data_IF_299054365799
#
_entry.id   IF_299054365799
#
_cell.length_a   1.000
_cell.length_b   1.000
_cell.length_c   1.000
_cell.angle_alpha   90.00
_cell.angle_beta   90.00
_cell.angle_gamma   90.00
#
_symmetry.space_group_name_H-M   'P 1'
#
loop_
_entity.id
_entity.type
_entity.pdbx_description
1 polymer ?
#
# COMPACT_ATOMS: atom_id res chain seq x y z
N UNK A 1 -33.34 -58.04 -32.36
CA UNK A 1 -32.77 -56.87 -32.05
C UNK A 1 -32.57 -55.48 -33.03
N UNK A 2 -32.31 -54.42 -31.79
CA UNK A 2 -31.76 -53.37 -32.08
C UNK A 2 -31.90 -52.52 -30.89
N UNK A 3 -30.58 -51.54 -30.55
CA UNK A 3 -30.60 -51.07 -29.06
C UNK A 3 -31.28 -49.72 -28.45
N UNK A 4 -31.45 -49.36 -27.14
CA UNK A 4 -31.91 -48.67 -26.70
C UNK A 4 -31.05 -47.62 -26.31
N UNK A 5 -30.49 -47.15 -27.38
CA UNK A 5 -28.48 -46.60 -26.95
C UNK A 5 -28.65 -45.42 -27.13
N UNK A 6 -29.54 -44.35 -27.55
CA UNK A 6 -29.82 -43.23 -28.33
C UNK A 6 -30.10 -41.84 -27.81
N UNK A 7 -31.13 -42.32 -26.64
CA UNK A 7 -31.72 -41.66 -26.13
C UNK A 7 -31.09 -41.28 -24.58
N UNK A 8 -29.97 -42.02 -24.29
CA UNK A 8 -29.41 -41.25 -23.49
C UNK A 8 -28.00 -40.41 -23.92
N UNK A 9 -27.79 -40.44 -24.86
CA UNK A 9 -26.83 -39.61 -25.63
C UNK A 9 -26.89 -38.32 -25.67
N UNK A 10 -28.96 -38.07 -26.56
CA UNK A 10 -28.93 -36.72 -26.53
C UNK A 10 -29.17 -36.08 -24.86
N UNK A 11 -29.50 -36.56 -24.00
CA UNK A 11 -30.11 -35.94 -22.91
C UNK A 11 -28.45 -35.51 -22.51
N UNK A 12 -27.18 -36.45 -22.24
CA UNK A 12 -26.06 -35.63 -21.79
C UNK A 12 -25.59 -34.47 -23.04
N UNK A 13 -25.71 -34.69 -23.83
CA UNK A 13 -25.34 -33.53 -24.52
C UNK A 13 -25.85 -31.95 -24.44
N UNK A 14 -27.51 -32.44 -24.10
CA UNK A 14 -28.04 -30.91 -23.72
C UNK A 14 -27.74 -30.48 -22.20
N UNK A 15 -27.36 -31.44 -21.36
CA UNK A 15 -26.69 -30.91 -20.38
C UNK A 15 -25.45 -30.71 -20.29
N UNK A 16 -24.63 -30.97 -20.83
CA UNK A 16 -23.02 -30.66 -21.13
C UNK A 16 -23.55 -28.79 -21.86
N UNK A 17 -24.07 -28.88 -22.91
CA UNK A 17 -24.17 -27.45 -23.42
C UNK A 17 -24.92 -26.55 -22.33
N UNK A 18 -26.00 -26.44 -21.68
CA UNK A 18 -26.36 -26.03 -20.62
C UNK A 18 -25.27 -25.63 -19.50
N UNK A 19 -24.50 -26.83 -19.08
CA UNK A 19 -23.08 -26.51 -18.11
C UNK A 19 -21.97 -25.50 -18.71
N UNK A 20 -21.93 -25.61 -19.46
CA UNK A 20 -21.15 -24.95 -20.63
C UNK A 20 -21.64 -23.48 -20.85
N UNK A 21 -22.81 -23.00 -21.52
CA UNK A 21 -23.09 -22.03 -21.12
C UNK A 21 -23.12 -21.07 -19.88
N UNK A 22 -23.79 -21.98 -18.70
CA UNK A 22 -23.23 -21.39 -17.20
C UNK A 22 -22.01 -21.05 -16.82
N UNK A 23 -21.17 -22.03 -16.90
CA UNK A 23 -19.61 -21.51 -17.05
C UNK A 23 -19.37 -20.48 -17.52
N UNK A 24 -19.52 -20.26 -18.81
CA UNK A 24 -19.90 -19.20 -19.52
C UNK A 24 -20.33 -17.83 -18.97
N UNK A 25 -21.56 -17.60 -19.22
CA UNK A 25 -22.18 -16.74 -18.51
C UNK A 25 -20.83 -16.19 -16.83
N UNK A 26 -20.57 -17.28 -16.22
CA UNK A 26 -20.04 -17.07 -14.31
C UNK A 26 -18.68 -16.31 -14.95
N UNK A 27 -17.96 -17.04 -16.10
CA UNK A 27 -16.27 -16.58 -16.47
C UNK A 27 -16.65 -15.26 -16.95
N UNK A 28 -17.64 -14.72 -17.75
CA UNK A 28 -18.31 -13.37 -18.01
C UNK A 28 -18.44 -12.30 -16.86
N UNK A 29 -19.49 -12.81 -15.91
CA UNK A 29 -19.52 -12.31 -14.93
C UNK A 29 -18.42 -11.91 -14.51
N UNK A 30 -17.68 -12.79 -14.13
CA UNK A 30 -16.34 -12.74 -13.38
C UNK A 30 -15.20 -11.53 -14.14
N UNK A 31 -15.32 -11.68 -15.52
CA UNK A 31 -14.45 -10.73 -15.69
C UNK A 31 -15.34 -9.24 -15.85
N UNK A 32 -16.39 -8.89 -15.65
CA UNK A 32 -17.31 -7.81 -15.55
C UNK A 32 -16.51 -7.39 -14.01
N UNK A 33 -16.82 -8.23 -13.06
CA UNK A 33 -16.53 -7.81 -11.49
C UNK A 33 -14.71 -7.08 -11.69
N UNK A 34 -14.06 -7.54 -12.74
CA UNK A 34 -12.17 -7.28 -12.58
C UNK A 34 -12.55 -6.17 -13.24
N UNK A 35 -13.31 -5.50 -13.57
CA UNK A 35 -13.42 -4.07 -14.40
C UNK A 35 -14.17 -3.24 -13.60
N UNK A 36 -13.82 -2.67 -12.70
CA UNK A 36 -14.43 -1.45 -11.58
C UNK A 36 -13.49 -0.68 -10.94
N UNK A 37 -12.62 -0.78 -11.60
CA UNK A 37 -11.20 0.44 -11.27
C UNK A 37 -12.10 1.66 -12.05
N UNK A 38 -12.69 2.18 -10.51
CA UNK A 38 -13.38 3.67 -10.92
C UNK A 38 -12.25 4.61 -11.60
N UNK A 39 -11.61 5.13 -12.22
CA UNK A 39 -10.56 6.32 -12.89
C UNK A 39 -11.07 6.78 -11.26
N UNK A 40 -10.06 7.09 -10.56
CA UNK A 40 -9.87 8.18 -9.41
C UNK A 40 -9.55 7.33 -7.72
N UNK A 41 -10.40 6.05 -7.90
CA UNK A 41 -10.63 5.41 -6.55
C UNK A 41 -8.85 5.03 -6.13
N UNK A 42 -7.77 4.83 -6.96
CA UNK A 42 -6.52 4.62 -6.74
C UNK A 42 -6.30 6.00 -6.53
N UNK A 43 -6.51 6.81 -7.08
CA UNK A 43 -5.68 8.97 -6.59
C UNK A 43 -6.19 9.22 -4.96
N UNK A 44 -6.56 8.57 -4.44
CA UNK A 44 -7.27 8.77 -3.04
C UNK A 44 -6.56 7.75 -2.19
N UNK A 45 -5.91 6.71 -2.45
CA UNK A 45 -5.24 6.00 -1.23
C UNK A 45 -3.26 6.65 -1.19
N UNK A 46 -2.64 7.02 -2.80
CA UNK A 46 -1.48 7.39 -2.36
C UNK A 46 -1.44 9.15 -2.32
N UNK A 47 -0.33 9.33 -1.88
CA UNK A 47 0.20 10.61 -1.90
C UNK A 47 0.30 11.08 -3.10
N UNK A 48 -0.04 12.52 -3.68
CA UNK A 48 0.48 12.98 -4.97
C UNK A 48 1.59 13.23 -4.95
N UNK A 49 2.74 13.00 -4.24
CA UNK A 49 4.51 13.25 -4.61
C UNK A 49 4.78 12.70 -3.47
N UNK A 50 5.50 11.89 -3.65
CA UNK A 50 6.65 10.96 -3.00
C UNK A 50 7.97 11.64 -3.00
N UNK A 51 8.23 12.31 -2.12
CA UNK A 51 10.03 12.85 -2.40
C UNK A 51 10.76 12.38 -1.29
N UNK A 52 11.72 12.10 -1.79
CA UNK A 52 13.47 11.56 -0.98
C UNK A 52 14.30 12.35 -1.31
N UNK A 53 14.54 12.96 -0.28
CA UNK A 53 16.09 13.44 0.08
C UNK A 53 17.21 13.17 0.85
N UNK A 54 18.42 12.84 0.70
CA UNK A 54 19.53 11.86 1.30
C UNK A 54 20.67 13.18 1.35
N UNK A 55 20.97 13.14 2.56
CA UNK A 55 22.29 13.55 3.21
C UNK A 55 23.79 12.16 3.63
N UNK A 56 24.79 12.58 2.89
CA UNK A 56 25.46 11.37 3.53
C UNK A 56 27.12 12.39 3.66
N UNK A 57 27.59 12.09 5.01
CA UNK A 57 28.70 12.26 5.70
C UNK A 57 29.71 11.17 5.58
N UNK A 58 31.07 11.02 5.16
CA UNK A 58 32.11 10.27 5.45
C UNK A 58 33.31 10.96 6.39
N UNK A 59 34.00 10.28 6.93
CA UNK A 59 35.30 10.75 7.99
C UNK A 59 35.99 9.59 8.36
N UNK A 60 37.05 9.29 8.01
CA UNK A 60 37.72 8.13 8.21
C UNK A 60 37.00 6.58 8.70
N UNK A 61 36.80 5.97 9.38
CA UNK A 61 35.93 4.79 9.69
C UNK A 61 34.43 5.33 10.04
N UNK A 62 34.11 6.22 9.90
CA UNK A 62 32.67 6.89 10.19
C UNK A 62 32.13 6.87 8.76
N UNK A 63 30.88 6.61 8.34
CA UNK A 63 29.56 7.07 7.58
C UNK A 63 28.35 6.86 8.07
N UNK A 64 27.81 8.64 8.06
CA UNK A 64 26.18 8.87 8.33
C UNK A 64 25.75 9.63 7.30
N UNK A 65 24.46 9.05 6.92
CA UNK A 65 23.69 9.01 6.30
C UNK A 65 22.18 9.69 6.79
N UNK A 66 21.73 10.35 6.78
CA UNK A 66 20.71 11.23 6.97
C UNK A 66 19.18 10.88 5.74
N UNK A 67 18.17 10.79 6.00
CA UNK A 67 16.91 10.62 4.47
C UNK A 67 16.09 11.06 5.24
N UNK A 68 15.41 11.88 4.22
CA UNK A 68 14.30 12.88 4.42
C UNK A 68 13.03 11.71 3.77
N UNK A 69 12.13 11.69 4.20
CA UNK A 69 11.02 11.14 3.06
C UNK A 69 9.57 12.02 3.46
N UNK A 70 9.40 12.94 1.98
CA UNK A 70 8.35 13.37 2.30
C UNK A 70 7.14 13.52 1.34
N UNK A 71 5.95 13.26 2.27
CA UNK A 71 4.82 12.71 1.39
C UNK A 71 3.77 13.83 1.33
N UNK A 72 2.95 14.44 0.43
CA UNK A 72 1.96 15.65 0.27
C UNK A 72 0.96 15.23 1.18
N UNK A 73 0.56 16.23 0.93
CA UNK A 73 -1.56 15.93 1.45
C UNK A 73 -1.82 15.26 0.21
N UNK A 74 -3.39 14.46 0.76
CA UNK A 74 -3.66 14.25 0.54
C UNK A 74 -5.34 14.11 0.22
N UNK A 75 -6.68 13.93 -0.60
CA UNK A 75 -7.52 14.53 -0.54
C UNK A 75 -8.21 13.00 -0.73
N UNK A 76 -9.12 12.46 0.65
CA UNK A 76 -10.29 11.15 0.05
C UNK A 76 -11.68 11.10 -0.13
N UNK A 77 -12.36 10.65 -0.11
CA UNK A 77 -13.54 10.31 0.27
C UNK A 77 -14.08 10.25 1.70
N UNK A 78 -15.15 11.09 2.43
CA UNK A 78 -15.08 10.51 3.73
C UNK A 78 -16.40 9.10 3.64
N UNK A 79 -16.65 8.71 2.63
CA UNK A 79 -17.62 7.34 2.53
C UNK A 79 -18.49 7.19 3.44
N UNK A 80 -18.27 6.47 4.60
CA UNK A 80 -19.33 6.17 5.41
C UNK A 80 -18.84 6.51 7.13
N UNK A 81 -17.92 7.78 6.61
CA UNK A 81 -17.60 8.35 7.80
C UNK A 81 -18.17 10.19 7.42
N UNK A 82 -18.68 10.05 6.68
CA UNK A 82 -19.86 11.45 6.49
C UNK A 82 -20.50 11.40 7.88
N UNK A 83 -20.02 12.69 8.14
CA UNK A 83 -20.91 13.63 9.84
C UNK A 83 -20.40 13.12 10.70
N UNK A 84 -19.16 12.34 10.54
CA UNK A 84 -18.04 12.50 11.90
C UNK A 84 -17.17 13.81 12.10
N UNK A 85 -16.72 13.47 13.23
CA UNK A 85 -15.19 14.71 12.95
C UNK A 85 -14.67 14.62 12.38
N UNK A 86 -14.10 13.09 12.19
CA UNK A 86 -12.75 12.66 11.17
C UNK A 86 -12.84 13.08 10.08
N UNK A 87 -14.08 13.69 9.35
CA UNK A 87 -14.32 13.90 8.16
C UNK A 87 -14.15 15.54 8.15
N UNK A 88 -12.94 16.16 7.85
CA UNK A 88 -12.57 17.21 7.94
C UNK A 88 -13.11 18.62 7.40
N UNK A 89 -13.60 18.10 6.11
CA UNK A 89 -14.21 19.04 4.85
C UNK A 89 -15.74 18.51 4.84
N UNK A 90 -16.92 18.33 5.04
CA UNK A 90 -17.87 17.52 4.82
C UNK A 90 -18.33 18.79 3.70
N UNK A 91 -18.12 19.92 3.70
CA UNK A 91 -19.20 20.09 2.97
C UNK A 91 -17.93 20.49 1.60
N UNK A 92 -16.99 19.62 1.06
CA UNK A 92 -15.69 19.89 0.35
C UNK A 92 -16.71 18.25 -0.91
N UNK A 93 -17.60 18.81 -1.68
CA UNK A 93 -17.85 17.78 -2.76
C UNK A 93 -17.11 17.83 -3.96
N UNK A 94 -17.18 16.15 -4.91
CA UNK A 94 -16.05 16.45 -5.48
C UNK A 94 -16.88 15.32 -6.25
N UNK A 95 -16.77 15.26 -7.63
CA UNK A 95 -17.31 13.94 -8.82
C UNK A 95 -16.83 12.54 -7.96
N UNK A 96 -15.26 12.47 -7.67
CA UNK A 96 -14.81 11.74 -7.04
C UNK A 96 -14.83 11.37 -5.36
N UNK A 97 -15.43 12.74 -4.73
CA UNK A 97 -15.65 12.56 -3.41
C UNK A 97 -16.87 12.69 -2.62
N UNK A 98 -18.36 11.82 -3.27
CA UNK A 98 -19.31 12.59 -3.24
C UNK A 98 -20.18 12.53 -1.44
N UNK A 99 -19.49 11.93 -0.96
CA UNK A 99 -19.81 12.12 1.01
C UNK A 99 -18.97 13.38 1.99
N UNK A 100 -18.44 14.01 0.79
CA UNK A 100 -17.62 15.12 1.95
C UNK A 100 -16.10 14.66 1.61
N UNK A 101 -14.85 15.53 1.81
CA UNK A 101 -14.15 15.20 2.05
C UNK A 101 -13.15 15.13 3.26
N UNK A 102 -11.98 13.70 3.14
CA UNK A 102 -11.05 14.33 4.28
C UNK A 102 -9.66 14.51 4.05
N UNK A 103 -9.14 15.20 4.57
CA UNK A 103 -7.80 15.78 4.04
C UNK A 103 -6.36 15.36 5.39
N UNK A 104 -5.82 14.28 4.60
CA UNK A 104 -4.79 13.97 5.11
C UNK A 104 -3.65 14.76 5.29
N UNK A 105 -3.46 15.21 5.98
CA UNK A 105 -2.04 16.31 5.42
C UNK A 105 -0.50 15.85 5.52
N UNK A 106 0.37 16.22 5.23
CA UNK A 106 1.48 16.19 4.21
C UNK A 106 2.54 15.49 6.00
N UNK A 107 3.24 14.28 5.21
CA UNK A 107 4.12 14.22 6.64
C UNK A 107 5.38 13.94 6.09
N UNK A 108 6.68 14.21 7.09
CA UNK A 108 7.81 13.81 6.46
C UNK A 108 8.51 12.82 7.83
N UNK A 109 9.57 12.40 7.20
CA UNK A 109 9.91 11.05 7.77
C UNK A 109 11.25 11.51 7.78
N UNK A 110 11.95 11.03 9.00
CA UNK A 110 13.53 11.56 8.95
C UNK A 110 14.03 10.11 9.60
N UNK A 111 14.99 9.69 8.98
CA UNK A 111 15.88 8.75 8.83
C UNK A 111 17.36 9.16 8.95
N UNK A 112 18.15 8.48 10.04
CA UNK A 112 19.29 8.00 10.27
C UNK A 112 20.26 6.87 10.29
N UNK A 113 21.01 6.62 9.67
CA UNK A 113 22.21 5.63 9.75
C UNK A 113 23.49 5.73 9.68
N UNK A 114 24.07 5.09 10.72
CA UNK A 114 25.66 5.67 11.23
C UNK A 114 26.05 4.17 10.99
N UNK A 115 27.48 4.29 10.25
CA UNK A 115 28.06 2.79 10.01
C UNK A 115 29.53 2.99 10.81
N UNK A 116 30.08 2.33 11.53
CA UNK A 116 31.83 2.30 12.08
C UNK A 116 32.27 1.46 11.20
N UNK A 117 33.32 1.45 10.90
CA UNK A 117 34.58 0.27 10.53
C UNK A 117 35.14 0.17 11.34
N UNK A 118 35.73 -0.73 12.10
CA UNK A 118 36.67 -1.57 13.73
C UNK A 118 37.74 -1.57 12.73
N UNK A 119 38.37 -0.59 13.04
CA UNK A 119 40.33 -0.67 13.02
C UNK A 119 40.66 -1.83 13.59
N UNK A 120 40.28 -3.17 13.30
CA UNK A 120 40.40 -4.74 13.95
C UNK A 120 41.21 -5.58 12.34
N UNK A 121 41.99 -6.24 12.30
CA UNK A 121 42.60 -7.47 11.71
C UNK A 121 41.62 -7.69 10.51
N UNK A 122 40.18 -7.94 10.87
CA UNK A 122 39.17 -8.49 10.55
C UNK A 122 38.39 -7.30 9.68
N UNK A 123 37.53 -7.35 8.55
CA UNK A 123 36.85 -6.11 8.41
C UNK A 123 36.14 -6.40 8.68
N UNK A 124 35.78 -5.64 10.00
CA UNK A 124 34.23 -5.86 10.52
C UNK A 124 33.60 -4.21 10.96
N UNK A 125 32.26 -4.15 10.20
CA UNK A 125 31.60 -2.70 9.96
C UNK A 125 30.31 -2.83 11.30
N UNK A 126 30.41 -1.93 12.41
CA UNK A 126 28.91 -1.89 12.34
C UNK A 126 28.07 -1.18 12.10
N UNK A 127 26.93 -1.06 12.40
CA UNK A 127 25.68 -0.74 11.45
C UNK A 127 24.67 -0.23 12.57
N UNK A 128 24.59 1.20 13.19
CA UNK A 128 23.49 1.64 13.84
C UNK A 128 22.31 2.34 13.01
N UNK A 129 20.82 2.13 13.06
CA UNK A 129 19.84 3.24 12.33
C UNK A 129 19.03 3.42 13.29
N UNK A 130 18.13 4.72 13.02
CA UNK A 130 16.97 4.92 13.27
C UNK A 130 16.00 4.95 12.04
N UNK A 131 14.95 4.70 12.04
CA UNK A 131 14.08 4.82 11.27
C UNK A 131 12.82 6.15 12.20
N UNK A 132 12.65 6.59 11.37
CA UNK A 132 11.30 7.78 11.90
C UNK A 132 11.60 8.25 13.26
N UNK A 133 12.83 9.22 12.99
CA UNK A 133 13.70 9.30 14.57
C UNK A 133 12.49 10.27 14.98
N UNK A 134 12.22 11.28 14.63
CA UNK A 134 10.83 12.12 15.54
C UNK A 134 9.36 11.44 15.94
N UNK A 135 9.37 9.70 15.51
CA UNK A 135 8.24 9.44 15.52
C UNK A 135 7.22 10.21 15.31
N UNK A 136 7.24 10.24 14.25
CA UNK A 136 6.22 10.83 13.16
C UNK A 136 4.80 9.74 13.22
N UNK A 137 3.49 10.17 14.06
CA UNK A 137 2.55 9.89 13.33
C UNK A 137 2.14 9.57 12.18
N UNK A 138 1.42 8.37 11.67
CA UNK A 138 0.74 8.58 10.03
C UNK A 138 -0.63 9.48 10.05
N UNK A 139 -0.97 10.13 9.04
CA UNK A 139 -2.55 10.48 9.20
C UNK A 139 -3.15 9.33 9.06
N UNK A 140 -4.38 9.44 9.58
CA UNK A 140 -5.62 8.56 9.19
C UNK A 140 -5.98 8.57 8.12
N UNK A 141 -6.17 7.37 7.86
CA UNK A 141 -6.70 6.98 5.47
C UNK A 141 -8.18 6.53 6.19
N UNK A 142 -9.54 7.31 5.86
CA UNK A 142 -10.51 6.37 5.96
C UNK A 142 -10.76 5.73 4.61
N UNK A 143 -10.62 6.34 3.41
CA UNK A 143 -10.14 5.17 2.26
C UNK A 143 -9.50 3.61 2.21
N UNK A 144 -8.44 3.53 3.02
CA UNK A 144 -7.66 2.79 3.36
C UNK A 144 -8.09 1.55 3.97
N UNK A 145 -7.58 0.14 3.37
CA UNK A 145 -7.90 -1.26 3.70
C UNK A 145 -7.75 -1.85 5.29
N UNK A 146 -6.52 -0.98 5.32
CA UNK A 146 -5.75 -1.66 6.99
C UNK A 146 -6.32 -0.57 8.36
N UNK A 147 -7.38 -1.01 8.70
CA UNK A 147 -8.07 -0.51 9.59
C UNK A 147 -7.54 1.36 9.83
N UNK A 148 -7.65 2.31 8.56
CA UNK A 148 -7.58 3.10 8.97
C UNK A 148 -5.86 3.91 8.69
N UNK A 149 -5.28 2.93 7.88
CA UNK A 149 -3.93 3.16 7.84
C UNK A 149 -3.28 2.41 6.58
N UNK A 150 -2.06 3.15 5.40
CA UNK A 150 -1.01 2.48 4.81
C UNK A 150 -0.07 2.42 4.34
N UNK A 151 0.01 1.15 4.71
CA UNK A 151 1.13 0.33 5.49
C UNK A 151 2.42 0.39 3.97
N UNK A 152 1.88 0.67 2.66
CA UNK A 152 2.19 0.77 1.74
C UNK A 152 3.70 2.02 1.11
N UNK A 153 2.73 3.18 1.37
CA UNK A 153 2.85 4.54 1.74
C UNK A 153 3.85 4.90 2.55
N UNK A 154 3.01 4.63 4.25
CA UNK A 154 3.56 5.10 5.72
C UNK A 154 4.29 4.06 6.15
N UNK A 155 5.32 4.77 7.11
CA UNK A 155 5.92 3.89 8.38
C UNK A 155 5.08 3.89 9.43
N UNK A 156 5.51 2.18 10.06
CA UNK A 156 4.59 2.06 11.26
C UNK A 156 4.45 3.33 12.38
N UNK A 157 3.28 3.45 12.60
CA UNK A 157 3.13 4.27 13.73
C UNK A 157 4.10 4.04 14.97
N UNK A 158 5.59 4.05 14.80
CA UNK A 158 6.46 4.07 15.81
C UNK A 158 8.01 4.25 15.19
N UNK A 159 8.96 4.40 15.92
CA UNK A 159 10.16 4.71 15.88
C UNK A 159 10.94 3.33 15.91
N UNK A 160 11.25 3.06 14.55
CA UNK A 160 12.17 1.42 14.89
C UNK A 160 13.96 2.19 14.55
N UNK A 161 14.12 1.29 15.37
CA UNK A 161 15.43 1.03 15.76
C UNK A 161 16.34 -0.32 15.42
N UNK A 162 17.61 -0.36 14.48
CA UNK A 162 18.09 -1.39 14.50
C UNK A 162 20.25 -1.56 14.94
N UNK A 163 20.65 -2.55 14.73
CA UNK A 163 21.51 -2.99 14.79
C UNK A 163 22.32 -3.66 14.01
N UNK A 164 23.43 -3.89 13.03
CA UNK A 164 23.84 -4.94 12.13
C UNK A 164 25.36 -4.62 12.50
N UNK A 165 25.96 -5.74 12.25
CA UNK A 165 27.11 -6.45 12.23
C UNK A 165 27.77 -6.66 11.12
N UNK A 166 28.20 -6.52 10.25
CA UNK A 166 29.00 -7.19 8.82
C UNK A 166 30.52 -7.77 9.25
N UNK A 167 31.21 -9.20 9.07
CA UNK A 167 32.14 -9.43 8.97
C UNK A 167 32.29 -10.22 7.88
N UNK A 168 33.93 -9.52 6.93
CA UNK A 168 34.18 -10.30 6.05
C UNK A 168 35.71 -10.79 6.38
N UNK A 169 35.89 -12.43 5.52
CA UNK A 169 36.39 -13.05 5.85
C UNK A 169 37.27 -13.07 4.87
#
# INVERSE_FOLDING_TARGET
MARPANRHRSVQRELAKHLCAKVRGEKRARRQGATQRRPGADRQRHPATDVGAGYGWAKGPWTVNYKLRYFSALREDCASAAGFPICSMPNEIAPNRPNGTHHLGAVTYHDVRASWKLPVDLDLTIVGGINNLFDKKPPICLSCSLNGYDASTYDLPSRFAYVQANLKF
#
